data_IF_116861599613
#
_entry.id   IF_116861599613
#
_cell.length_a   1.000
_cell.length_b   1.000
_cell.length_c   1.000
_cell.angle_alpha   90.00
_cell.angle_beta   90.00
_cell.angle_gamma   90.00
#
_symmetry.space_group_name_H-M   'P 1'
#
loop_
_entity.id
_entity.type
_entity.pdbx_description
1 polymer ?
#
# COMPACT_ATOMS: atom_id res chain seq x y z
N UNK A 1 23.55 -11.47 8.63
CA UNK A 1 23.36 -10.73 7.50
C UNK A 1 21.54 -10.56 6.94
N UNK A 2 20.49 -11.57 7.91
CA UNK A 2 19.14 -11.61 7.47
C UNK A 2 18.74 -10.09 8.13
N UNK A 3 19.04 -9.53 8.69
CA UNK A 3 17.75 -8.39 9.46
C UNK A 3 18.65 -7.19 8.71
N UNK A 4 19.39 -6.84 7.64
CA UNK A 4 18.96 -6.08 6.84
C UNK A 4 18.30 -5.88 5.23
N UNK A 5 17.93 -7.35 5.05
CA UNK A 5 16.93 -7.38 4.45
C UNK A 5 15.39 -7.32 4.57
N UNK A 6 15.16 -7.81 5.93
CA UNK A 6 14.12 -7.38 6.17
C UNK A 6 13.33 -5.79 6.70
N UNK A 7 14.87 -4.90 7.27
CA UNK A 7 14.52 -3.41 7.35
C UNK A 7 14.36 -2.85 5.82
N UNK A 8 14.72 -3.56 4.95
CA UNK A 8 14.85 -3.22 3.54
C UNK A 8 13.57 -2.82 3.00
N UNK A 9 12.60 -3.38 3.16
CA UNK A 9 11.21 -3.41 2.76
C UNK A 9 10.53 -2.27 3.31
N UNK A 10 10.75 -1.58 4.50
CA UNK A 10 10.23 -0.41 4.97
C UNK A 10 10.69 1.11 4.15
N UNK A 11 12.56 0.35 3.64
CA UNK A 11 12.87 1.66 3.00
C UNK A 11 12.99 1.96 1.45
N UNK A 12 13.02 0.49 1.12
CA UNK A 12 12.33 0.60 -0.56
C UNK A 12 10.45 0.87 -0.79
N UNK A 13 9.77 0.44 -0.38
CA UNK A 13 8.30 1.05 -0.19
C UNK A 13 7.73 1.78 0.67
N UNK A 14 8.56 2.78 1.11
CA UNK A 14 8.28 4.17 2.38
C UNK A 14 6.57 5.00 1.47
N UNK A 15 7.26 4.58 0.30
CA UNK A 15 6.08 5.72 0.00
C UNK A 15 4.63 5.11 0.12
N UNK A 16 4.48 3.73 -0.47
CA UNK A 16 3.64 2.75 -0.40
C UNK A 16 3.12 2.28 1.14
N UNK A 17 3.96 2.28 2.28
CA UNK A 17 3.73 2.41 3.71
C UNK A 17 2.55 3.43 3.96
N UNK A 18 3.25 4.53 3.70
CA UNK A 18 2.58 5.52 3.86
C UNK A 18 1.12 5.70 3.44
N UNK A 19 1.28 5.68 2.09
CA UNK A 19 -0.01 5.20 1.84
C UNK A 19 -0.92 4.26 2.64
N UNK A 20 -0.49 3.35 3.08
CA UNK A 20 -1.55 2.23 3.46
C UNK A 20 -1.64 3.17 4.84
N UNK A 21 -1.05 3.70 5.38
CA UNK A 21 -1.10 4.13 6.81
C UNK A 21 -2.35 5.57 6.31
N UNK A 22 -2.22 6.06 5.40
CA UNK A 22 -3.34 6.94 4.98
C UNK A 22 -4.99 6.49 4.91
N UNK A 23 -4.63 5.07 4.34
CA UNK A 23 -5.98 4.78 3.67
C UNK A 23 -6.72 3.67 5.32
N UNK A 24 -5.65 3.19 5.79
CA UNK A 24 -6.50 2.44 6.72
C UNK A 24 -5.92 3.10 8.96
N UNK A 25 -5.35 4.16 8.65
CA UNK A 25 -5.29 5.11 10.14
C UNK A 25 -6.45 6.35 9.79
N UNK A 26 -7.23 6.04 11.25
CA UNK A 26 -8.28 7.26 11.24
C UNK A 26 -7.45 8.46 11.56
N UNK A 27 -8.22 9.87 11.00
CA UNK A 27 -7.88 11.13 10.81
C UNK A 27 -8.50 11.40 12.68
N UNK A 28 -7.37 12.11 13.07
CA UNK A 28 -7.26 12.30 14.84
C UNK A 28 -8.32 13.41 15.10
N UNK A 29 -8.66 14.22 13.87
CA UNK A 29 -9.37 15.42 14.49
C UNK A 29 -10.67 14.99 13.60
N UNK A 30 -10.50 14.10 12.49
CA UNK A 30 -11.86 13.55 12.36
C UNK A 30 -12.45 11.82 12.39
N UNK A 31 -12.38 11.53 13.64
CA UNK A 31 -11.85 9.90 13.52
C UNK A 31 -13.08 9.22 12.65
N UNK A 32 -14.28 9.43 12.25
CA UNK A 32 -14.84 9.02 11.11
C UNK A 32 -14.88 8.38 10.06
N UNK A 33 -13.59 8.92 9.04
CA UNK A 33 -12.70 9.14 8.26
C UNK A 33 -11.26 8.36 7.96
N UNK A 34 -10.76 8.18 7.52
CA UNK A 34 -9.42 8.10 7.30
C UNK A 34 -8.70 9.11 6.83
N UNK A 35 -7.27 9.01 7.26
CA UNK A 35 -6.54 10.38 6.85
C UNK A 35 -6.43 10.23 5.09
N UNK A 36 -6.65 9.30 4.91
CA UNK A 36 -6.78 9.78 2.80
C UNK A 36 -7.65 10.33 2.51
N UNK A 37 -9.18 9.88 3.17
CA UNK A 37 -10.57 10.68 2.46
C UNK A 37 -10.53 12.48 3.25
N UNK A 38 -9.81 12.60 4.30
CA UNK A 38 -9.84 13.59 4.65
C UNK A 38 -8.79 14.53 3.73
N UNK A 39 -7.85 14.14 3.16
CA UNK A 39 -7.25 14.93 2.60
C UNK A 39 -7.72 14.78 0.93
N UNK A 40 -8.57 13.76 0.62
CA UNK A 40 -9.25 13.94 -0.80
C UNK A 40 -10.60 15.31 0.05
N UNK A 41 -11.14 15.46 0.78
CA UNK A 41 -12.50 16.38 1.41
C UNK A 41 -11.39 17.57 1.28
N UNK A 42 -10.27 18.27 1.53
CA UNK A 42 -9.22 19.15 1.77
C UNK A 42 -9.48 19.40 0.75
N UNK A 43 -8.65 18.78 -0.49
CA UNK A 43 -8.23 19.14 -1.79
C UNK A 43 -9.52 19.55 -2.71
N UNK A 44 -10.74 18.66 -2.07
CA UNK A 44 -11.87 18.88 -3.40
C UNK A 44 -11.91 20.93 -2.63
N UNK A 45 -12.46 20.92 -1.50
CA UNK A 45 -12.69 22.06 -0.29
C UNK A 45 -11.93 23.19 -1.27
N UNK A 46 -10.43 22.61 -1.23
CA UNK A 46 -9.78 23.92 -1.91
C UNK A 46 -9.20 24.04 -3.44
N UNK A 47 -10.53 23.52 -4.29
CA UNK A 47 -10.42 23.23 -5.74
C UNK A 47 -9.19 22.67 -6.25
N UNK A 48 -8.14 21.76 -5.56
CA UNK A 48 -6.69 21.17 -5.88
C UNK A 48 -7.34 20.05 -7.00
N UNK A 49 -7.05 20.07 -8.09
CA UNK A 49 -7.44 18.95 -8.47
C UNK A 49 -6.52 17.87 -9.23
N UNK A 50 -5.55 18.54 -8.83
CA UNK A 50 -4.09 17.46 -8.54
C UNK A 50 -4.08 17.05 -7.31
N UNK A 51 -4.14 17.65 -6.77
CA UNK A 51 -4.09 16.53 -5.25
C UNK A 51 -5.27 15.52 -5.09
N UNK A 52 -6.18 15.95 -5.63
CA UNK A 52 -7.60 15.16 -5.48
C UNK A 52 -7.51 14.17 -6.07
N UNK A 53 -6.62 14.11 -7.93
CA UNK A 53 -6.69 13.34 -8.46
C UNK A 53 -5.68 12.01 -8.14
N UNK A 54 -4.33 12.86 -7.22
CA UNK A 54 -3.22 11.96 -6.78
C UNK A 54 -4.26 10.87 -5.45
N UNK A 55 -4.80 11.73 -4.93
CA UNK A 55 -5.52 10.95 -3.84
C UNK A 55 -6.44 10.11 -3.90
N UNK A 56 -7.58 10.10 -4.65
CA UNK A 56 -8.00 9.26 -5.46
C UNK A 56 -7.52 7.89 -6.38
N UNK A 57 -6.38 8.14 -7.28
CA UNK A 57 -5.57 7.61 -7.78
C UNK A 57 -4.75 6.49 -6.53
N UNK A 58 -5.02 6.77 -5.30
CA UNK A 58 -4.35 6.02 -4.40
C UNK A 58 -5.12 5.04 -3.97
N UNK A 59 -6.47 5.74 -3.37
CA UNK A 59 -7.99 5.11 -2.90
C UNK A 59 -7.70 3.50 -3.79
N UNK A 60 -8.01 4.07 -5.53
CA UNK A 60 -8.34 3.19 -6.36
C UNK A 60 -7.30 2.37 -6.62
N UNK A 61 -5.85 2.17 -6.04
CA UNK A 61 -4.90 1.03 -6.09
C UNK A 61 -5.32 0.55 -5.24
N UNK A 62 -4.96 1.13 -4.12
CA UNK A 62 -5.63 0.55 -2.66
C UNK A 62 -6.47 -0.46 -2.77
N UNK A 63 -7.65 0.22 -2.61
CA UNK A 63 -8.65 -0.84 -2.77
C UNK A 63 -8.76 -1.78 -3.87
N UNK A 64 -8.10 -2.01 -5.05
CA UNK A 64 -7.65 -3.31 -5.78
C UNK A 64 -6.76 -3.85 -4.91
N UNK A 65 -5.53 -3.53 -4.37
CA UNK A 65 -4.83 -4.30 -3.27
C UNK A 65 -5.36 -5.05 -2.46
N UNK A 66 -5.94 -4.07 -1.53
CA UNK A 66 -6.90 -4.85 -0.32
C UNK A 66 -7.70 -6.12 -0.73
N UNK A 67 -8.70 -6.17 -1.64
CA UNK A 67 -9.55 -6.60 -2.50
C UNK A 67 -8.86 -7.99 -2.75
N UNK A 68 -7.86 -8.07 -3.29
CA UNK A 68 -6.47 -8.99 -3.87
C UNK A 68 -5.93 -9.54 -3.37
N UNK A 69 -5.74 -8.99 -2.05
CA UNK A 69 -4.83 -9.85 -1.06
C UNK A 69 -5.29 -10.98 -0.18
N UNK A 70 -4.21 -11.67 -0.10
CA UNK A 70 -4.81 -13.18 0.95
C UNK A 70 -4.55 -12.44 1.97
N UNK A 71 -5.50 -13.13 3.07
CA UNK A 71 -6.07 -12.39 4.81
C UNK A 71 -4.57 -12.56 5.43
N UNK A 72 -4.24 -13.12 5.48
CA UNK A 72 -3.04 -13.29 6.08
C UNK A 72 -1.46 -13.01 5.91
N UNK A 73 -1.32 -12.38 4.44
CA UNK A 73 -0.50 -11.33 4.17
C UNK A 73 -0.99 -10.02 4.35
N UNK A 74 -2.38 -9.21 3.96
CA UNK A 74 -2.73 -7.90 3.94
C UNK A 74 -2.60 -7.85 5.96
N UNK A 75 -2.82 -9.16 6.78
CA UNK A 75 -2.68 -8.54 8.16
C UNK A 75 -1.34 -9.22 8.32
N UNK A 76 -0.76 -9.31 7.93
CA UNK A 76 0.98 -8.95 8.51
C UNK A 76 1.51 -7.72 7.90
N UNK A 77 1.12 -7.54 6.72
CA UNK A 77 1.07 -5.93 6.38
C UNK A 77 0.38 -4.88 7.34
N UNK A 78 -0.61 -4.92 7.56
CA UNK A 78 -1.01 -4.18 8.90
C UNK A 78 -0.41 -3.93 9.88
N UNK A 79 -0.14 -5.24 10.85
CA UNK A 79 0.33 -5.02 11.54
C UNK A 79 1.64 -4.48 11.77
N UNK A 80 2.31 -4.71 11.15
CA UNK A 80 3.93 -4.61 10.45
C UNK A 80 4.08 -2.82 10.39
N UNK A 81 3.50 -2.64 9.49
CA UNK A 81 3.69 -1.43 8.36
C UNK A 81 2.86 0.03 8.79
N UNK A 82 1.72 -0.48 8.73
CA UNK A 82 0.40 0.09 9.25
C UNK A 82 0.49 0.66 10.41
N UNK A 83 -0.22 -0.03 11.28
CA UNK A 83 0.14 -0.23 13.40
C UNK A 83 1.03 -0.43 13.67
N UNK A 84 2.83 -0.78 13.56
CA UNK A 84 3.48 -0.77 14.55
C UNK A 84 3.48 -1.66 14.99
N UNK A 85 2.58 -2.67 15.27
CA UNK A 85 2.47 -3.42 16.74
C UNK A 85 3.35 -4.76 17.03
N UNK A 86 3.64 -5.06 15.56
CA UNK A 86 5.05 -5.93 15.81
C UNK A 86 5.96 -5.84 14.38
N UNK A 87 7.09 -6.12 14.81
CA UNK A 87 8.13 -6.58 13.45
C UNK A 87 8.02 -7.89 12.27
N UNK A 88 8.58 -7.44 11.36
CA UNK A 88 8.06 -8.58 10.52
C UNK A 88 8.72 -9.93 10.94
N UNK A 89 9.86 -10.04 11.89
CA UNK A 89 10.03 -11.29 12.50
C UNK A 89 8.91 -11.74 13.10
N UNK A 90 8.20 -11.29 14.19
CA UNK A 90 6.68 -11.26 14.73
C UNK A 90 5.72 -12.03 13.76
N UNK A 91 5.73 -11.31 12.89
CA UNK A 91 4.43 -11.57 11.85
C UNK A 91 4.61 -12.88 11.01
N UNK A 92 6.21 -13.17 10.74
CA UNK A 92 6.38 -14.39 9.94
C UNK A 92 6.41 -15.23 10.73
N UNK A 93 6.35 -15.42 12.36
CA UNK A 93 5.82 -16.58 13.49
C UNK A 93 4.48 -16.34 13.44
N UNK A 94 4.37 -15.55 13.64
CA UNK A 94 2.43 -15.49 14.77
C UNK A 94 1.60 -15.50 13.16
N UNK A 95 1.48 -15.07 11.94
CA UNK A 95 0.41 -14.72 10.78
C UNK A 95 0.85 -15.71 9.84
N UNK A 96 2.29 -15.48 9.69
CA UNK A 96 2.68 -16.53 8.43
C UNK A 96 2.81 -17.80 8.17
N UNK A 97 3.14 -18.13 8.92
CA UNK A 97 3.83 -19.13 10.03
C UNK A 97 4.86 -19.86 8.84
N UNK A 98 5.78 -19.12 8.41
CA UNK A 98 6.92 -18.86 7.74
C UNK A 98 8.32 -18.39 7.94
N UNK A 99 9.63 -19.33 7.50
CA UNK A 99 10.76 -18.47 8.11
C UNK A 99 10.83 -17.02 7.76
N UNK A 100 11.89 -16.75 8.24
CA UNK A 100 12.20 -14.88 7.65
C UNK A 100 12.26 -14.80 6.11
N UNK A 101 13.33 -15.66 5.14
CA UNK A 101 13.15 -15.23 3.81
C UNK A 101 12.35 -15.55 3.28
N UNK A 102 11.46 -16.63 3.08
CA UNK A 102 10.02 -16.76 2.18
C UNK A 102 8.77 -15.12 2.37
N UNK A 103 9.04 -14.82 4.03
CA UNK A 103 8.34 -14.27 4.27
C UNK A 103 8.50 -12.59 3.99
N UNK A 104 9.89 -12.38 4.01
CA UNK A 104 10.19 -11.26 3.12
C UNK A 104 9.63 -11.34 1.78
N UNK A 105 10.19 -12.64 1.23
CA UNK A 105 9.91 -12.79 -0.50
C UNK A 105 8.72 -12.22 -0.53
N UNK A 106 7.63 -13.02 0.20
CA UNK A 106 5.87 -12.94 0.15
C UNK A 106 5.60 -11.60 0.36
N UNK A 107 6.26 -10.72 1.01
CA UNK A 107 5.73 -9.06 1.73
C UNK A 107 6.29 -8.44 0.55
N UNK A 108 7.59 -8.49 0.29
CA UNK A 108 8.26 -7.67 -1.14
C UNK A 108 7.39 -7.81 -2.29
N UNK A 109 6.76 -9.25 -2.75
CA UNK A 109 5.81 -9.11 -4.23
C UNK A 109 4.67 -8.31 -3.82
N UNK A 110 4.10 -8.54 -2.32
CA UNK A 110 2.76 -8.02 -1.94
C UNK A 110 3.14 -6.39 -2.51
N UNK A 111 4.31 -5.71 -2.25
CA UNK A 111 4.68 -4.51 -2.62
C UNK A 111 4.93 -4.16 -3.58
N UNK A 112 5.63 -4.73 -4.23
CA UNK A 112 5.75 -4.41 -6.50
C UNK A 112 4.42 -4.89 -7.10
N UNK A 113 4.07 -5.14 -6.12
CA UNK A 113 2.13 -6.10 -7.20
C UNK A 113 1.91 -4.54 -7.16
N UNK A 114 1.62 -4.02 -5.70
CA UNK A 114 0.96 -2.54 -5.29
C UNK A 114 0.91 -1.52 -6.26
N UNK A 115 2.62 -1.62 -6.32
CA UNK A 115 3.38 -0.19 -7.29
C UNK A 115 3.23 -0.62 -8.63
N UNK A 116 2.74 -1.69 -8.87
CA UNK A 116 2.46 -2.21 -10.26
C UNK A 116 1.36 -1.88 -10.58
N UNK A 117 0.25 -1.80 -9.91
CA UNK A 117 -0.69 -1.79 -10.19
C UNK A 117 -1.16 0.43 -10.46
N UNK A 118 0.06 1.28 -10.32
CA UNK A 118 -0.08 2.35 -10.52
C UNK A 118 -0.42 2.32 -12.15
N UNK A 119 0.31 1.31 -12.88
CA UNK A 119 0.55 1.26 -14.12
C UNK A 119 -0.83 0.87 -15.28
N UNK A 120 -1.88 0.23 -14.30
CA UNK A 120 -3.07 -0.51 -14.65
C UNK A 120 -4.42 0.59 -14.88
N UNK A 121 -4.04 1.86 -13.88
CA UNK A 121 -4.72 3.07 -14.50
C UNK A 121 -4.64 3.99 -15.23
N UNK A 122 -3.43 4.13 -16.02
CA UNK A 122 -2.65 4.44 -17.08
C UNK A 122 -3.61 3.70 -18.29
N UNK A 123 -4.15 4.30 -19.16
CA UNK A 123 -4.60 4.10 -20.42
C UNK A 123 -3.60 3.80 -21.17
N UNK A 124 -3.67 2.29 -21.57
CA UNK A 124 -2.69 1.99 -22.71
C UNK A 124 -3.24 2.65 -24.01
N UNK A 125 -1.83 2.74 -24.86
CA UNK A 125 -1.88 3.72 -25.56
C UNK A 125 -2.74 2.91 -26.82
N UNK A 126 -3.01 3.05 -28.07
CA UNK A 126 -3.81 2.93 -28.97
C UNK A 126 -2.94 1.76 -29.60
N UNK A 127 -2.81 0.35 -29.27
CA UNK A 127 -2.06 -0.40 -30.11
C UNK A 127 -2.03 -0.86 -31.50
N UNK A 128 -3.16 -0.65 -31.76
CA UNK A 128 -3.23 -0.22 -33.34
C UNK A 128 -2.73 0.29 -34.17
N UNK A 129 -2.03 1.30 -33.26
CA UNK A 129 -0.94 2.57 -34.36
C UNK A 129 0.68 1.80 -34.54
N UNK A 130 0.62 0.61 -34.07
CA UNK A 130 2.22 0.25 -33.67
C UNK A 130 2.18 -1.36 -34.89
N UNK A 131 1.13 -1.26 -35.27
CA UNK A 131 0.94 -2.71 -36.28
C UNK A 131 0.54 -2.08 -37.70
N UNK A 132 1.10 -1.05 -38.22
CA UNK A 132 1.23 -0.27 -39.86
C UNK A 132 2.11 -0.38 -39.59
#
# INVERSE_FOLDING_TARGET
>A
MPKKKIERISVIHREKILWLKWYFMRDKEKPKYSVLECKMFDAAKNKDMLAYKKYATIKQITDIRVQTSEDDILTAIKEVYVYNHMNVIGACQRILFVSQSPAYNKLNKWFETYSDLYFSIIPLPNMGAYHE
#
